data_IF_764355720843
#
_entry.id   IF_764355720843
#
_cell.length_a   1.000
_cell.length_b   1.000
_cell.length_c   1.000
_cell.angle_alpha   90.00
_cell.angle_beta   90.00
_cell.angle_gamma   90.00
#
_symmetry.space_group_name_H-M   'P 1'
#
loop_
_entity.id
_entity.type
_entity.pdbx_description
1 polymer ?
#
# COMPACT_ATOMS: atom_id res chain seq x y z
N UNK A 1 13.57 -3.55 8.88
CA UNK A 1 12.18 -3.43 8.80
C UNK A 1 11.73 -2.65 6.91
N UNK A 2 12.04 -1.93 6.70
CA UNK A 2 11.67 -1.18 5.72
C UNK A 2 12.03 -1.40 4.80
N UNK A 3 13.45 -2.33 4.58
CA UNK A 3 13.57 -2.81 3.41
C UNK A 3 12.66 -4.39 3.24
N UNK A 4 12.56 -4.56 4.38
CA UNK A 4 11.46 -6.29 4.32
C UNK A 4 10.12 -5.47 3.35
N UNK A 5 9.16 -4.59 4.22
CA UNK A 5 8.07 -3.78 4.10
C UNK A 5 8.34 -4.10 2.51
N UNK A 6 9.20 -2.68 1.86
CA UNK A 6 9.18 -2.09 0.67
C UNK A 6 10.37 -3.43 -0.26
N UNK A 7 10.29 -4.82 0.01
CA UNK A 7 10.32 -5.64 -1.06
C UNK A 7 8.86 -6.40 -1.30
N UNK A 8 7.99 -6.57 -0.26
CA UNK A 8 6.74 -6.91 -0.25
C UNK A 8 5.69 -5.98 -0.89
N UNK A 9 5.66 -4.75 -1.15
CA UNK A 9 4.93 -3.36 -2.00
C UNK A 9 6.29 -3.84 -3.61
N UNK A 10 7.10 -4.09 -3.29
CA UNK A 10 7.55 -4.48 -5.26
C UNK A 10 7.33 -5.67 -5.65
N UNK A 11 7.31 -6.70 -4.86
CA UNK A 11 7.53 -7.91 -5.39
C UNK A 11 6.28 -8.54 -5.60
N UNK A 12 5.35 -7.87 -4.50
CA UNK A 12 3.81 -9.07 -4.56
C UNK A 12 2.85 -7.50 -4.76
N UNK A 13 2.84 -6.75 -3.95
CA UNK A 13 1.14 -6.00 -3.70
C UNK A 13 1.29 -4.77 -5.38
N UNK A 14 2.58 -4.40 -5.68
CA UNK A 14 2.90 -3.43 -6.91
C UNK A 14 2.51 -4.32 -8.09
N UNK A 15 2.90 -5.65 -8.31
CA UNK A 15 2.04 -6.03 -9.38
C UNK A 15 0.58 -6.40 -9.63
N UNK A 16 0.35 -6.49 -7.99
CA UNK A 16 -1.12 -7.61 -8.12
C UNK A 16 -1.95 -6.29 -8.53
N UNK A 17 -1.63 -4.67 -8.00
CA UNK A 17 -2.09 -3.41 -7.78
C UNK A 17 -2.77 -3.19 -9.16
N UNK A 18 -1.27 -3.32 -10.15
CA UNK A 18 -1.40 -2.63 -10.79
C UNK A 18 -1.75 -3.08 -12.55
N UNK A 19 -2.09 -4.28 -12.15
CA UNK A 19 -3.58 -4.90 -12.79
C UNK A 19 -4.91 -4.68 -12.22
N UNK A 20 -5.19 -3.77 -11.77
CA UNK A 20 -6.95 -3.03 -11.10
C UNK A 20 -6.49 -1.44 -11.50
N UNK A 21 -5.14 -1.30 -12.04
CA UNK A 21 -5.05 0.53 -12.35
C UNK A 21 -4.64 1.24 -11.24
N UNK A 22 -4.11 0.68 -9.95
CA UNK A 22 -3.85 1.34 -9.17
C UNK A 22 -2.21 0.75 -9.05
N UNK A 23 -1.91 1.96 -8.10
CA UNK A 23 -0.20 1.55 -7.27
C UNK A 23 -0.51 1.90 -6.07
N UNK A 24 0.84 1.73 -5.47
CA UNK A 24 0.82 1.59 -3.78
C UNK A 24 2.63 2.29 -3.63
N UNK A 25 2.92 2.62 -2.26
CA UNK A 25 4.01 3.71 -1.93
C UNK A 25 4.25 3.37 -0.38
N UNK A 26 5.57 2.94 -0.33
CA UNK A 26 6.19 3.18 1.17
C UNK A 26 6.32 4.90 1.40
N UNK A 27 5.35 5.22 2.38
CA UNK A 27 5.77 6.79 2.75
C UNK A 27 6.57 6.57 4.04
N UNK A 28 6.54 5.90 4.97
CA UNK A 28 6.91 5.99 6.49
C UNK A 28 7.32 4.45 6.73
N UNK A 29 7.93 4.04 7.21
CA UNK A 29 8.05 2.36 8.23
C UNK A 29 9.15 2.91 9.45
N UNK A 30 8.67 3.01 10.43
CA UNK A 30 8.85 2.81 12.07
C UNK A 30 8.63 1.63 12.56
N UNK A 31 9.40 1.51 14.09
CA UNK A 31 8.89 0.79 15.02
C UNK A 31 7.47 0.37 14.92
N UNK A 32 6.65 0.95 15.02
CA UNK A 32 4.82 0.86 15.44
C UNK A 32 3.97 1.40 14.49
N UNK A 33 4.54 1.38 13.43
CA UNK A 33 3.92 1.96 12.26
C UNK A 33 4.64 2.00 10.99
N UNK A 34 3.67 1.54 10.51
CA UNK A 34 3.65 1.75 8.60
C UNK A 34 2.48 2.09 7.74
N UNK A 35 2.70 3.18 7.19
CA UNK A 35 2.10 4.31 6.38
C UNK A 35 2.55 3.67 4.85
N UNK A 36 1.59 3.28 4.03
CA UNK A 36 1.35 3.19 2.99
C UNK A 36 0.10 4.56 2.46
N UNK A 37 0.86 4.94 0.97
CA UNK A 37 -0.35 5.22 0.08
C UNK A 37 -0.18 4.65 -1.15
N UNK A 38 -2.22 4.55 -1.35
CA UNK A 38 -3.04 3.69 -2.27
C UNK A 38 -3.37 4.70 -3.16
N UNK A 39 -3.43 4.50 -4.65
CA UNK A 39 -4.14 5.41 -5.45
C UNK A 39 -5.04 4.47 -6.44
N UNK A 40 -5.84 5.00 -7.55
CA UNK A 40 -6.47 4.59 -8.25
C UNK A 40 -7.90 3.69 -7.78
N UNK A 41 -7.83 2.15 -8.22
CA UNK A 41 -9.03 1.71 -8.35
C UNK A 41 -9.19 0.81 -6.43
N UNK A 42 -8.00 0.66 -6.14
CA UNK A 42 -7.94 -0.01 -4.87
C UNK A 42 -8.39 1.60 -3.55
N UNK A 43 -7.81 2.41 -3.81
CA UNK A 43 -8.15 3.91 -3.42
C UNK A 43 -9.34 4.14 -3.18
N UNK A 44 -10.19 4.06 -4.60
CA UNK A 44 -11.68 4.78 -4.64
C UNK A 44 -12.53 3.56 -5.31
N UNK A 45 -12.28 2.38 -5.95
CA UNK A 45 -13.09 1.80 -6.44
C UNK A 45 -14.06 1.23 -5.61
N UNK A 46 -15.15 0.48 -6.15
CA UNK A 46 -15.98 0.00 -5.61
C UNK A 46 -15.80 -1.11 -4.44
N UNK A 47 -14.78 -1.71 -4.72
CA UNK A 47 -13.87 -2.96 -4.13
C UNK A 47 -12.58 -2.25 -3.35
N UNK A 48 -12.32 -0.91 -3.25
CA UNK A 48 -11.27 -0.49 -2.50
C UNK A 48 -11.22 -0.90 -1.46
N UNK A 49 -12.31 -1.15 -0.06
CA UNK A 49 -12.32 -1.60 0.84
C UNK A 49 -11.55 -2.63 1.39
N UNK A 50 -12.18 -3.41 0.60
CA UNK A 50 -12.33 -5.22 0.47
C UNK A 50 -10.19 -5.47 -0.10
N UNK A 51 -9.72 -4.42 -1.00
CA UNK A 51 -8.72 -4.79 -1.72
C UNK A 51 -7.54 -4.08 -0.21
N UNK A 52 -7.98 -3.30 0.28
CA UNK A 52 -7.29 -2.58 1.40
C UNK A 52 -6.82 -3.68 2.20
N UNK A 53 -8.09 -4.17 2.97
CA UNK A 53 -8.06 -5.07 4.51
C UNK A 53 -8.08 -6.70 3.92
N UNK A 54 -8.86 -7.11 2.71
CA UNK A 54 -8.42 -8.52 2.44
C UNK A 54 -6.64 -8.72 1.68
N UNK A 55 -6.28 -7.78 1.10
CA UNK A 55 -4.95 -8.03 0.30
C UNK A 55 -3.50 -7.17 0.94
N UNK A 56 -4.13 -5.78 1.05
CA UNK A 56 -2.78 -4.92 1.55
C UNK A 56 -2.59 -5.07 3.26
N UNK A 57 -3.19 -4.82 4.13
CA UNK A 57 -3.34 -5.28 5.55
C UNK A 57 -2.88 -6.16 5.52
N UNK A 58 -2.88 -7.35 5.16
CA UNK A 58 -2.69 -8.91 5.55
C UNK A 58 -1.43 -8.77 5.13
N UNK A 59 -0.93 -8.84 3.84
CA UNK A 59 0.53 -8.46 3.26
C UNK A 59 1.12 -8.02 4.01
N UNK A 60 1.49 -6.89 4.19
CA UNK A 60 2.08 -5.87 5.43
C UNK A 60 2.28 -6.80 6.52
N UNK A 61 1.21 -7.17 7.14
CA UNK A 61 0.76 -7.58 8.85
C UNK A 61 1.81 -8.94 9.00
N UNK A 62 1.88 -9.73 7.69
CA UNK A 62 3.23 -10.88 7.95
C UNK A 62 4.68 -10.26 8.06
N UNK A 63 4.91 -9.20 7.22
CA UNK A 63 6.13 -8.71 7.76
C UNK A 63 5.82 -7.70 8.99
N UNK A 64 5.31 -7.19 9.47
CA UNK A 64 5.54 -5.94 10.78
C UNK A 64 5.06 -6.72 12.15
N UNK A 65 4.33 -7.58 11.35
CA UNK A 65 3.10 -8.67 13.08
C UNK A 65 2.06 -7.91 13.31
N UNK A 66 2.06 -8.16 14.40
CA UNK A 66 -0.07 -7.72 14.65
C UNK A 66 0.92 -6.49 15.70
N UNK A 67 1.25 -6.49 16.25
CA UNK A 67 1.71 -4.93 17.54
C UNK A 67 1.32 -3.81 16.67
N UNK A 68 1.99 -3.63 15.34
CA UNK A 68 2.39 -2.58 14.03
C UNK A 68 1.13 -2.02 13.90
N UNK A 69 0.93 -0.70 13.95
CA UNK A 69 -0.37 0.44 13.38
C UNK A 69 0.18 0.65 11.88
N UNK A 70 -0.96 -0.06 10.89
CA UNK A 70 -0.74 -0.02 9.46
C UNK A 70 -2.02 0.95 9.17
N UNK A 71 -1.38 1.68 8.45
CA UNK A 71 -2.18 3.06 7.81
C UNK A 71 -2.03 3.08 5.82
N UNK A 72 -3.17 3.31 6.01
CA UNK A 72 -3.17 3.75 4.27
C UNK A 72 -4.37 4.74 4.12
N UNK A 73 -2.63 5.37 3.39
CA UNK A 73 -3.34 6.81 2.88
C UNK A 73 -4.09 6.23 1.47
N UNK A 74 -5.29 6.93 1.19
CA UNK A 74 -6.27 7.48 -0.12
C UNK A 74 -5.70 8.31 -0.67
N UNK A 75 -5.00 8.34 -2.17
CA UNK A 75 -4.63 9.84 -2.71
C UNK A 75 -4.84 9.56 -4.05
N UNK A 76 -5.47 11.08 -4.43
CA UNK A 76 -5.85 10.76 -6.13
C UNK A 76 -4.09 11.21 -6.79
N UNK A 77 -3.81 10.80 -7.74
CA UNK A 77 -2.59 10.21 -8.38
C UNK A 77 -2.51 11.68 -8.80
N UNK A 78 -1.22 12.70 -7.77
CA UNK A 78 -0.89 14.07 -8.48
C UNK A 78 -0.64 13.60 -10.17
N UNK A 79 -0.68 14.82 -11.40
CA UNK A 79 -0.81 14.40 -12.25
C UNK A 79 0.81 14.83 -12.47
N UNK A 80 1.71 13.85 -12.60
CA UNK A 80 3.77 14.42 -13.39
C UNK A 80 3.15 15.86 -13.78
N UNK A 81 3.62 17.28 -13.36
CA UNK A 81 3.89 18.02 -14.01
C UNK A 81 4.88 17.99 -14.76
N UNK A 82 5.07 17.09 -16.06
CA UNK A 82 6.09 17.32 -16.75
C UNK A 82 7.41 18.60 -16.53
N UNK A 83 8.42 18.78 -16.42
CA UNK A 83 9.12 19.66 -16.79
C UNK A 83 9.58 20.01 -17.73
#
# INVERSE_FOLDING_TARGET
MREAVQRVIDDVLSPLLQSDASAIELVTVDQNEVVVRVTGRAAFGVGAEYVCTGVIEPALRKVVGNDCTIRIEKTIPKPRRRP
#
